data_IF_885839783713
#
_entry.id   IF_885839783713
#
_cell.length_a   1.000
_cell.length_b   1.000
_cell.length_c   1.000
_cell.angle_alpha   90.00
_cell.angle_beta   90.00
_cell.angle_gamma   90.00
#
_symmetry.space_group_name_H-M   'P 1'
#
loop_
_entity.id
_entity.type
_entity.pdbx_description
1 polymer ?
#
# COMPACT_ATOMS: atom_id res chain seq x y z
N UNK A 1 -15.77 -0.94 -14.07
CA UNK A 1 -14.53 -0.97 -12.89
C UNK A 1 -13.75 -2.05 -12.68
N UNK A 2 -12.30 -2.42 -13.00
CA UNK A 2 -11.71 -3.18 -12.72
C UNK A 2 -11.09 -3.07 -11.37
N UNK A 3 -11.86 -3.82 -10.77
CA UNK A 3 -11.75 -3.88 -9.21
C UNK A 3 -9.96 -5.06 -9.07
N UNK A 4 -8.97 -4.73 -9.19
CA UNK A 4 -7.78 -5.00 -8.93
C UNK A 4 -7.67 -6.38 -8.12
N UNK A 5 -7.88 -7.42 -8.69
CA UNK A 5 -7.47 -8.81 -7.91
C UNK A 5 -6.32 -9.15 -7.49
N UNK A 6 -5.97 -8.27 -6.71
CA UNK A 6 -4.25 -9.22 -6.69
C UNK A 6 -4.54 -10.04 -6.09
N UNK A 7 -3.79 -11.26 -6.55
CA UNK A 7 -3.99 -12.42 -6.27
C UNK A 7 -2.69 -12.74 -4.82
N UNK A 8 -3.09 -13.46 -3.22
CA UNK A 8 -2.08 -13.56 -2.67
C UNK A 8 -0.60 -14.38 -2.91
N UNK A 9 -0.59 -14.54 -4.02
CA UNK A 9 0.46 -15.44 -4.78
C UNK A 9 1.38 -14.18 -5.53
N UNK A 10 0.27 -12.71 -5.69
CA UNK A 10 1.52 -11.91 -6.29
C UNK A 10 2.08 -10.86 -5.47
N UNK A 11 0.94 -10.82 -3.84
CA UNK A 11 1.90 -10.69 -2.73
C UNK A 11 3.01 -11.32 -2.20
N UNK A 12 2.89 -12.65 -2.50
CA UNK A 12 4.15 -13.17 -1.90
C UNK A 12 5.23 -13.10 -2.93
N UNK A 13 4.95 -12.37 -4.21
CA UNK A 13 6.53 -12.18 -4.78
C UNK A 13 6.88 -10.42 -4.73
N UNK A 14 6.17 -9.99 -3.66
CA UNK A 14 7.07 -8.77 -3.43
C UNK A 14 7.98 -8.60 -2.55
N UNK A 15 8.56 -7.73 -3.17
CA UNK A 15 9.81 -7.47 -2.29
C UNK A 15 9.87 -5.98 -1.48
N UNK A 16 10.37 -6.13 -0.71
CA UNK A 16 10.52 -4.69 -0.09
C UNK A 16 10.96 -3.65 -0.58
N UNK A 17 11.74 -4.11 -1.62
CA UNK A 17 12.52 -3.15 -2.82
C UNK A 17 11.49 -1.94 -3.53
N UNK A 18 10.07 -3.05 -3.62
CA UNK A 18 8.71 -3.38 -4.48
C UNK A 18 8.11 -2.10 -3.77
N UNK A 19 7.65 -2.69 -2.83
CA UNK A 19 6.82 -1.75 -1.33
C UNK A 19 7.37 -0.60 -0.81
N UNK A 20 8.88 -0.12 -0.78
CA UNK A 20 9.92 1.38 -1.04
C UNK A 20 9.10 1.97 -1.90
N UNK A 21 8.79 1.70 -4.04
CA UNK A 21 8.87 2.03 -4.71
C UNK A 21 7.28 2.34 -4.30
N UNK A 22 6.49 1.74 -4.13
CA UNK A 22 4.96 1.89 -4.06
C UNK A 22 4.78 3.16 -2.80
N UNK A 23 5.20 3.24 -1.76
CA UNK A 23 5.46 3.93 -0.91
C UNK A 23 5.71 5.54 -1.15
N UNK A 24 7.20 5.24 -2.02
CA UNK A 24 7.30 6.71 -2.48
C UNK A 24 6.64 7.09 -3.44
N UNK A 25 6.24 6.73 -4.25
CA UNK A 25 4.83 7.17 -5.34
C UNK A 25 3.46 7.38 -4.44
N UNK A 26 3.58 6.68 -3.51
CA UNK A 26 2.04 7.21 -2.75
C UNK A 26 2.42 8.64 -1.87
N UNK A 27 3.64 8.58 -1.28
CA UNK A 27 4.03 10.00 -0.76
C UNK A 27 4.38 11.34 -2.08
N UNK A 28 4.68 10.88 -3.31
CA UNK A 28 4.81 11.82 -4.25
C UNK A 28 3.50 12.28 -4.59
N UNK A 29 2.31 11.47 -4.31
CA UNK A 29 0.95 11.86 -4.62
C UNK A 29 0.71 12.03 -6.33
N UNK A 30 2.09 12.17 -7.13
CA UNK A 30 2.36 12.38 -8.61
C UNK A 30 1.55 11.47 -9.49
N UNK A 31 0.65 10.95 -8.97
CA UNK A 31 -0.49 10.48 -9.96
C UNK A 31 -1.14 11.32 -11.05
N UNK A 32 -1.57 10.32 -12.23
CA UNK A 32 -2.17 11.29 -13.49
C UNK A 32 -3.70 11.39 -12.76
N UNK A 33 -4.09 10.57 -12.10
CA UNK A 33 -5.54 10.76 -11.83
C UNK A 33 -5.53 9.83 -10.07
N UNK A 34 -6.86 10.54 -9.45
CA UNK A 34 -6.70 9.93 -8.23
C UNK A 34 -6.90 8.48 -8.26
N UNK A 35 -7.31 7.66 -9.34
CA UNK A 35 -7.74 6.30 -8.89
C UNK A 35 -6.53 5.71 -8.87
N UNK A 36 -5.61 6.31 -9.73
CA UNK A 36 -4.30 5.70 -9.34
C UNK A 36 -3.71 5.23 -8.35
N UNK A 37 -3.77 6.31 -7.48
CA UNK A 37 -3.50 6.61 -5.99
C UNK A 37 -4.01 5.55 -4.92
N UNK A 38 -5.49 5.30 -5.53
CA UNK A 38 -6.33 4.74 -4.60
C UNK A 38 -5.53 3.32 -4.50
N UNK A 39 -5.17 3.11 -5.84
CA UNK A 39 -4.92 1.61 -6.78
C UNK A 39 -4.06 1.19 -6.40
N UNK A 40 -2.81 2.31 -5.61
CA UNK A 40 -1.22 1.63 -5.10
C UNK A 40 -2.01 1.83 -3.86
N UNK A 41 -2.64 2.55 -2.79
CA UNK A 41 -2.91 2.83 -1.69
C UNK A 41 -3.91 1.54 -1.35
N UNK A 42 -4.56 0.94 -1.65
CA UNK A 42 -5.05 -0.47 -2.17
C UNK A 42 -4.10 -1.35 -1.79
N UNK A 43 -3.34 -1.70 -2.38
CA UNK A 43 -2.26 -2.61 -3.12
C UNK A 43 -1.46 -2.11 -1.67
N UNK A 44 -0.87 -1.34 -1.15
CA UNK A 44 -0.12 -0.99 0.30
C UNK A 44 -0.59 -1.79 1.31
N UNK A 45 -2.18 -1.54 1.50
CA UNK A 45 -3.10 -2.10 2.50
C UNK A 45 -3.08 -3.63 2.50
N UNK A 46 -3.37 -4.27 1.13
CA UNK A 46 -3.64 -5.69 0.58
C UNK A 46 -2.13 -6.33 1.34
N UNK A 47 -0.83 -5.83 1.24
CA UNK A 47 0.51 -5.90 1.37
C UNK A 47 0.40 -6.11 2.96
N UNK A 48 0.25 -5.07 3.57
CA UNK A 48 0.18 -4.92 4.83
C UNK A 48 -0.42 -5.80 5.68
N UNK A 49 -1.89 -5.98 4.98
CA UNK A 49 -2.73 -7.27 5.55
C UNK A 49 -1.75 -8.64 5.32
N UNK A 50 -0.64 -9.00 4.53
CA UNK A 50 -0.17 -10.25 4.32
C UNK A 50 1.08 -10.61 5.00
N UNK A 51 1.82 -9.35 4.88
CA UNK A 51 3.19 -9.25 5.20
C UNK A 51 3.44 -7.60 5.74
N UNK A 52 2.72 -7.67 6.75
CA UNK A 52 3.11 -6.73 7.85
C UNK A 52 4.63 -5.83 8.02
N UNK A 53 5.21 -7.00 7.72
CA UNK A 53 6.89 -6.52 8.15
C UNK A 53 7.67 -5.53 6.87
N UNK A 54 7.03 -5.85 5.33
CA UNK A 54 7.35 -5.30 4.58
C UNK A 54 6.72 -3.40 4.38
N UNK A 55 5.86 -3.55 5.29
CA UNK A 55 4.65 -2.26 5.35
C UNK A 55 5.10 -1.12 6.42
N UNK A 56 5.93 -1.77 7.33
CA UNK A 56 5.79 -1.19 8.96
C UNK A 56 6.59 -0.02 8.83
N UNK A 57 7.35 0.54 7.91
CA UNK A 57 8.00 1.57 7.57
C UNK A 57 7.13 2.53 7.03
N UNK A 58 6.24 2.25 6.34
CA UNK A 58 5.02 2.89 5.26
C UNK A 58 3.98 3.31 6.33
N UNK A 59 3.41 2.69 7.13
CA UNK A 59 2.03 2.22 7.74
C UNK A 59 0.90 3.61 8.10
N UNK A 60 2.33 4.39 7.84
CA UNK A 60 1.55 6.15 8.07
C UNK A 60 1.17 6.19 6.71
N UNK A 61 1.47 5.89 5.26
CA UNK A 61 0.47 5.92 4.46
C UNK A 61 -0.64 5.47 4.55
N UNK A 62 -0.75 4.74 5.29
CA UNK A 62 -2.16 3.61 5.59
C UNK A 62 -3.44 4.77 5.67
N UNK A 63 -3.05 5.77 6.81
CA UNK A 63 -3.97 6.36 7.85
C UNK A 63 -4.52 5.16 9.08
N UNK A 64 -3.69 4.71 8.81
CA UNK A 64 -4.02 3.21 9.95
C UNK A 64 -3.48 4.00 11.56
N UNK A 65 -4.37 5.09 11.85
CA UNK A 65 -3.94 6.06 13.64
C UNK A 65 -4.34 4.61 14.00
N UNK A 66 -3.28 4.40 15.16
CA UNK A 66 -3.47 3.47 15.85
C UNK A 66 -4.81 4.06 16.82
N UNK A 67 -5.78 3.85 16.85
CA UNK A 67 -6.99 4.26 17.67
C UNK A 67 -6.47 4.94 19.27
N UNK A 68 -6.15 6.29 18.94
CA UNK A 68 -5.64 7.02 20.61
C UNK A 68 -6.94 7.17 20.80
N UNK A 69 -7.49 6.48 21.95
CA UNK A 69 -8.43 7.03 22.76
C UNK A 69 -7.86 7.99 23.76
N UNK A 70 -7.93 9.15 23.42
CA UNK A 70 -8.07 10.38 24.00
C UNK A 70 -9.18 10.28 25.06
#
# INVERSE_FOLDING_TARGET
>A
MSTLSISKQEIAGITSKEVEQLAIRLEQDNYSNAFEGLNDWHLLRAIAFQRPELVEPYIHLLDLEPYDEA
#
